data_IF_048217354859
#
_entry.id   IF_048217354859
#
_cell.length_a   1.000
_cell.length_b   1.000
_cell.length_c   1.000
_cell.angle_alpha   90.00
_cell.angle_beta   90.00
_cell.angle_gamma   90.00
#
_symmetry.space_group_name_H-M   'P 1'
#
loop_
_entity.id
_entity.type
_entity.pdbx_description
1 polymer ?
#
# COMPACT_ATOMS: atom_id res chain seq x y z
N UNK A 1 3.30 18.37 10.94
CA UNK A 1 2.73 17.01 10.65
C UNK A 1 2.25 17.13 9.33
N UNK A 2 1.90 16.54 8.30
CA UNK A 2 1.28 16.26 7.51
C UNK A 2 0.24 15.19 7.62
N UNK A 3 -1.39 15.33 7.18
CA UNK A 3 -2.46 14.68 7.59
C UNK A 3 -2.99 14.52 6.33
N UNK A 4 -3.94 13.02 6.33
CA UNK A 4 -4.37 12.82 5.00
C UNK A 4 -6.06 12.00 5.90
N UNK A 5 -6.89 12.47 5.59
CA UNK A 5 -7.75 12.76 6.63
C UNK A 5 -9.03 11.76 5.27
N UNK A 6 -9.19 10.30 5.64
CA UNK A 6 -10.17 9.68 5.15
C UNK A 6 -11.82 10.15 5.27
N UNK A 7 -11.84 10.36 6.74
CA UNK A 7 -13.21 10.47 7.34
C UNK A 7 -13.93 11.66 7.00
N UNK A 8 -15.47 11.76 6.41
CA UNK A 8 -16.71 13.17 6.09
C UNK A 8 -16.51 13.99 7.34
N UNK A 9 -16.94 14.65 7.65
CA UNK A 9 -17.26 15.75 8.97
C UNK A 9 -18.50 14.58 9.97
N UNK A 10 -18.92 14.23 9.64
CA UNK A 10 -19.62 12.83 10.15
C UNK A 10 -18.86 11.51 11.04
N UNK A 11 -17.73 11.48 10.70
CA UNK A 11 -16.42 10.65 11.14
C UNK A 11 -16.92 9.11 9.87
N UNK A 12 -17.37 9.11 9.01
CA UNK A 12 -17.51 8.03 8.01
C UNK A 12 -16.63 8.36 7.20
N UNK A 13 -15.82 6.67 6.93
CA UNK A 13 -14.93 6.94 5.60
C UNK A 13 -15.87 7.44 4.64
N UNK A 14 -14.85 8.11 3.23
CA UNK A 14 -15.56 8.61 2.61
C UNK A 14 -15.47 7.63 1.57
N UNK A 15 -16.80 7.40 0.60
CA UNK A 15 -16.63 6.41 -0.74
C UNK A 15 -15.32 6.49 -1.52
N UNK A 16 -14.28 7.61 -1.35
CA UNK A 16 -13.31 7.80 -2.46
C UNK A 16 -11.98 7.42 -1.65
N UNK A 17 -12.11 6.87 -0.35
CA UNK A 17 -11.28 7.78 0.81
C UNK A 17 -9.86 6.38 -0.26
N UNK A 18 -10.14 5.40 -0.63
CA UNK A 18 -8.93 4.52 -1.08
C UNK A 18 -8.20 6.00 -2.04
N UNK A 19 -9.34 5.91 -3.30
CA UNK A 19 -8.25 6.41 -4.38
C UNK A 19 -8.08 7.78 -3.94
N UNK A 20 -8.08 8.50 -2.80
CA UNK A 20 -7.01 9.80 -2.44
C UNK A 20 -5.91 9.35 -1.80
N UNK A 21 -5.68 7.60 -1.01
CA UNK A 21 -4.80 7.41 -0.64
C UNK A 21 -3.74 6.73 -1.77
N UNK A 22 -4.52 5.89 -2.92
CA UNK A 22 -4.03 5.92 -3.96
C UNK A 22 -2.94 6.79 -4.50
N UNK A 23 -3.26 7.72 -4.87
CA UNK A 23 -2.80 9.31 -5.01
C UNK A 23 -1.98 10.15 -4.87
N UNK A 24 -1.64 10.00 -2.91
CA UNK A 24 -1.10 10.35 -2.01
C UNK A 24 0.42 8.95 -2.47
N UNK A 25 -0.29 7.87 -2.29
CA UNK A 25 1.23 6.88 -3.04
C UNK A 25 2.02 7.11 -4.42
N UNK A 26 1.29 7.94 -4.79
CA UNK A 26 1.50 8.02 -6.36
C UNK A 26 2.51 9.44 -6.76
N UNK A 27 1.53 10.28 -5.96
CA UNK A 27 2.22 11.97 -6.05
C UNK A 27 2.00 12.40 -4.70
N UNK A 28 3.07 11.92 -3.63
CA UNK A 28 3.56 12.36 -2.48
C UNK A 28 3.62 13.73 -2.27
N UNK A 29 4.44 14.38 -2.94
CA UNK A 29 5.06 15.65 -2.73
C UNK A 29 4.25 17.15 -3.67
N UNK A 30 3.35 16.02 -5.10
CA UNK A 30 2.90 16.82 -6.38
C UNK A 30 1.54 17.22 -5.69
N UNK A 31 1.12 18.28 -5.45
CA UNK A 31 -0.41 18.45 -4.73
C UNK A 31 -1.24 18.89 -6.14
N UNK A 32 -0.12 19.49 -7.28
CA UNK A 32 -1.59 19.27 -8.57
C UNK A 32 -1.74 18.64 -9.22
N UNK A 33 -0.43 17.47 -9.30
CA UNK A 33 -0.34 16.37 -10.15
C UNK A 33 -1.54 15.37 -9.04
N UNK A 34 -1.44 15.10 -7.98
CA UNK A 34 -2.29 14.38 -7.23
C UNK A 34 -3.99 14.69 -7.37
N UNK A 35 -4.30 16.33 -7.25
CA UNK A 35 -5.69 16.73 -7.52
C UNK A 35 -6.14 16.31 -8.88
N UNK A 36 -5.62 16.35 -9.73
CA UNK A 36 -5.82 15.60 -11.29
C UNK A 36 -6.29 14.60 -11.35
N UNK A 37 -5.37 13.39 -10.81
CA UNK A 37 -5.11 12.10 -11.04
C UNK A 37 -6.24 11.54 -10.46
N UNK A 38 -6.80 12.59 -8.93
CA UNK A 38 -7.65 11.93 -8.42
C UNK A 38 -8.83 12.38 -8.87
N UNK A 39 -9.12 13.43 -9.63
CA UNK A 39 -10.09 13.90 -10.59
C UNK A 39 -10.30 12.93 -11.69
N UNK A 40 -9.33 12.60 -12.40
CA UNK A 40 -9.34 11.42 -13.82
C UNK A 40 -9.22 10.46 -12.89
N UNK A 41 -9.40 9.75 -12.10
CA UNK A 41 -9.70 8.51 -11.67
C UNK A 41 -11.02 8.29 -11.02
N UNK A 42 -11.53 9.82 -10.32
CA UNK A 42 -12.76 9.62 -9.72
C UNK A 42 -13.63 9.66 -10.40
N UNK A 43 -13.93 10.32 -11.72
CA UNK A 43 -14.89 10.64 -13.14
C UNK A 43 -14.72 9.06 -13.45
N UNK A 44 -13.94 8.39 -14.00
CA UNK A 44 -13.59 7.07 -14.43
C UNK A 44 -14.21 6.19 -13.38
N UNK A 45 -14.15 6.21 -12.13
CA UNK A 45 -15.21 5.29 -11.39
C UNK A 45 -16.30 5.15 -11.81
N UNK A 46 -17.25 6.78 -11.67
CA UNK A 46 -18.00 6.76 -11.99
C UNK A 46 -18.90 6.05 -13.36
N UNK A 47 -17.87 6.25 -14.11
CA UNK A 47 -18.24 6.22 -15.36
C UNK A 47 -18.37 4.51 -15.47
N UNK A 48 -17.64 3.99 -14.83
CA UNK A 48 -17.52 2.22 -14.70
C UNK A 48 -18.79 2.18 -13.98
N UNK A 49 -18.92 2.48 -13.02
CA UNK A 49 -19.98 2.45 -12.04
C UNK A 49 -21.52 2.60 -12.91
N UNK A 50 -21.77 3.36 -14.11
CA UNK A 50 -22.53 3.66 -14.49
C UNK A 50 -23.19 2.60 -15.63
N UNK A 51 -21.59 2.10 -16.42
CA UNK A 51 -21.62 1.48 -17.68
C UNK A 51 -21.61 -0.20 -17.39
N UNK A 52 -20.98 -0.34 -16.02
CA UNK A 52 -21.31 -1.88 -15.73
C UNK A 52 -19.92 -2.61 -16.46
N UNK A 53 -19.37 -3.42 -15.75
CA UNK A 53 -17.92 -4.37 -16.27
C UNK A 53 -17.57 -4.39 -17.87
N UNK A 54 -18.85 -4.95 -18.40
CA UNK A 54 -18.70 -5.99 -19.72
C UNK A 54 -19.01 -4.17 -20.94
N UNK A 55 -19.38 -3.29 -20.55
CA UNK A 55 -19.62 -2.42 -21.32
C UNK A 55 -18.86 -1.29 -21.25
N UNK A 56 -17.27 -1.70 -20.07
CA UNK A 56 -16.99 -0.29 -19.78
C UNK A 56 -15.54 -0.23 -20.49
N UNK A 57 -15.13 0.65 -21.04
CA UNK A 57 -13.86 0.91 -21.26
C UNK A 57 -12.75 1.84 -21.21
N UNK A 58 -11.62 2.24 -20.89
CA UNK A 58 -10.60 3.45 -19.98
C UNK A 58 -10.35 4.86 -20.80
N UNK A 59 -11.01 5.34 -20.58
CA UNK A 59 -10.59 7.26 -21.71
C UNK A 59 -8.96 7.23 -22.02
N UNK A 60 -8.83 7.45 -23.06
CA UNK A 60 -7.68 7.91 -23.88
C UNK A 60 -6.59 8.58 -22.60
N UNK A 61 -7.54 9.39 -21.87
CA UNK A 61 -6.82 9.79 -20.82
C UNK A 61 -6.18 9.62 -19.51
N UNK A 62 -7.48 8.48 -19.43
CA UNK A 62 -7.17 7.45 -18.34
C UNK A 62 -6.14 6.95 -18.51
N UNK A 63 -6.21 5.96 -19.81
CA UNK A 63 -4.67 5.01 -19.69
C UNK A 63 -3.29 5.74 -20.02
N UNK A 64 -3.38 7.31 -20.48
CA UNK A 64 -2.50 7.70 -20.64
C UNK A 64 -1.61 7.99 -18.79
N UNK A 65 -2.66 8.46 -18.16
CA UNK A 65 -2.39 8.87 -16.39
C UNK A 65 -1.93 7.49 -15.73
N UNK A 66 -2.51 6.11 -15.79
CA UNK A 66 -2.16 4.90 -15.95
C UNK A 66 -0.94 4.52 -16.56
N UNK A 67 -0.61 4.69 -17.92
CA UNK A 67 0.64 4.68 -18.09
C UNK A 67 1.79 5.23 -17.78
N UNK A 68 1.89 6.26 -17.05
CA UNK A 68 2.45 7.02 -16.02
C UNK A 68 3.07 6.40 -14.85
N UNK A 69 2.00 6.44 -14.37
CA UNK A 69 1.72 5.27 -12.84
C UNK A 69 2.32 4.08 -13.10
N UNK A 70 2.20 3.59 -13.96
CA UNK A 70 3.10 2.16 -14.31
C UNK A 70 4.74 2.38 -14.16
N UNK A 71 5.34 3.55 -15.23
CA UNK A 71 7.12 3.80 -15.35
C UNK A 71 7.21 3.79 -13.34
N UNK A 72 6.80 4.48 -12.48
CA UNK A 72 6.76 5.05 -11.46
C UNK A 72 6.92 3.05 -10.58
N UNK A 73 5.80 2.42 -11.10
CA UNK A 73 5.57 1.10 -9.87
C UNK A 73 7.10 0.60 -9.57
N UNK A 74 7.82 0.21 -9.93
CA UNK A 74 9.07 -0.45 -9.65
C UNK A 74 9.51 0.57 -8.68
N UNK A 75 9.72 1.56 -8.31
CA UNK A 75 10.32 2.85 -7.18
C UNK A 75 9.72 2.95 -6.07
N UNK A 76 7.98 2.72 -6.11
CA UNK A 76 6.82 2.62 -5.44
C UNK A 76 7.15 1.47 -5.17
N UNK A 77 6.65 0.62 -5.46
CA UNK A 77 7.08 -0.97 -5.05
C UNK A 77 8.49 -1.12 -4.41
N UNK A 78 9.83 -0.69 -4.40
CA UNK A 78 10.65 -0.89 -3.85
C UNK A 78 11.09 0.35 -2.37
N UNK A 79 10.61 1.34 -2.63
CA UNK A 79 9.64 2.08 -1.12
C UNK A 79 8.96 0.66 -0.13
N UNK A 80 7.69 0.31 -0.69
CA UNK A 80 7.13 -0.55 -0.09
C UNK A 80 7.86 -1.65 0.70
N UNK A 81 9.18 -2.08 -0.04
CA UNK A 81 9.77 -3.36 0.35
C UNK A 81 10.47 -2.86 1.86
N UNK A 82 11.50 -1.78 1.38
CA UNK A 82 12.17 -1.27 2.73
C UNK A 82 12.01 -0.74 3.77
N UNK A 83 10.19 -0.44 3.72
CA UNK A 83 9.20 -0.43 4.99
C UNK A 83 9.08 -1.39 5.73
N UNK A 84 8.77 -2.36 4.48
CA UNK A 84 8.97 -4.16 5.23
C UNK A 84 9.69 -4.59 5.83
N UNK A 85 10.83 -4.73 5.43
CA UNK A 85 12.28 -5.18 5.51
C UNK A 85 12.50 -4.37 6.96
N UNK A 86 12.09 -3.12 7.17
CA UNK A 86 12.55 -2.09 8.38
C UNK A 86 11.64 -3.16 9.58
N UNK A 87 10.19 -3.10 9.10
CA UNK A 87 9.48 -3.88 10.27
C UNK A 87 9.69 -5.25 10.77
N UNK A 88 9.93 -6.12 9.22
CA UNK A 88 10.80 -7.57 9.62
C UNK A 88 12.38 -7.32 10.42
N UNK A 89 13.02 -6.70 10.53
CA UNK A 89 14.37 -6.03 11.33
C UNK A 89 13.55 -5.86 12.71
N UNK A 90 12.59 -5.00 12.64
CA UNK A 90 12.10 -4.92 14.65
C UNK A 90 11.69 -5.94 15.40
N UNK A 91 10.93 -6.69 14.03
CA UNK A 91 10.32 -7.72 14.81
C UNK A 91 11.30 -8.81 15.00
N UNK A 92 12.76 -8.85 14.63
CA UNK A 92 13.58 -9.59 14.60
C UNK A 92 14.87 -8.94 15.56
N UNK A 93 13.79 -8.21 16.90
CA UNK A 93 14.91 -7.22 17.46
C UNK A 93 16.11 -6.66 16.93
N UNK A 94 16.21 -6.58 15.87
CA UNK A 94 17.39 -5.43 14.84
C UNK A 94 16.52 -4.06 15.21
N UNK A 95 17.59 -3.25 15.11
CA UNK A 95 17.24 -1.80 14.74
C UNK A 95 16.48 -1.15 13.27
N UNK A 96 15.47 -0.86 13.28
CA UNK A 96 15.01 -0.18 11.68
C UNK A 96 16.25 1.00 11.26
N UNK A 97 17.15 0.18 9.93
CA UNK A 97 18.28 1.26 9.30
C UNK A 97 17.80 0.93 7.77
N UNK A 98 17.63 2.32 7.77
CA UNK A 98 17.46 2.24 6.10
C UNK A 98 18.73 1.38 4.88
N UNK A 99 19.80 1.30 5.63
CA UNK A 99 21.32 0.88 5.83
C UNK A 99 20.66 -0.48 5.33
N UNK A 100 20.38 -1.23 6.90
CA UNK A 100 20.40 -2.61 6.71
C UNK A 100 18.73 -2.94 5.89
N UNK A 101 17.87 -2.18 5.76
CA UNK A 101 16.56 -2.65 4.78
C UNK A 101 16.80 -2.42 3.65
N UNK A 102 17.82 -1.65 2.88
CA UNK A 102 18.39 -1.86 1.87
C UNK A 102 19.00 -2.83 1.22
N UNK A 103 20.09 -3.19 2.21
CA UNK A 103 20.87 -4.57 2.26
C UNK A 103 20.21 -5.29 1.96
N UNK A 104 19.01 -5.53 2.81
CA UNK A 104 17.89 -7.14 2.60
C UNK A 104 17.02 -6.99 1.35
N UNK A 105 16.64 -5.20 0.95
CA UNK A 105 16.19 -5.19 -0.23
C UNK A 105 17.18 -5.93 -1.41
N UNK A 106 18.43 -5.49 -1.83
CA UNK A 106 18.90 -6.01 -2.26
C UNK A 106 19.34 -7.06 -2.56
N UNK A 107 19.79 -8.28 -1.62
CA UNK A 107 19.99 -9.46 -1.51
C UNK A 107 18.54 -10.32 -2.33
N UNK A 108 16.92 -9.55 -1.45
CA UNK A 108 15.70 -10.20 -2.14
C UNK A 108 15.87 -9.93 -3.66
N UNK A 109 16.34 -9.06 -4.20
CA UNK A 109 16.39 -8.53 -6.02
C UNK A 109 17.26 -9.55 -6.43
N UNK A 110 18.23 -9.79 -5.71
CA UNK A 110 19.70 -10.18 -6.68
C UNK A 110 19.12 -11.96 -6.85
N UNK A 111 18.33 -11.98 -5.64
CA UNK A 111 17.38 -13.21 -5.55
C UNK A 111 16.16 -13.61 -6.69
N UNK A 112 15.45 -12.78 -6.90
CA UNK A 112 14.46 -12.66 -7.45
C UNK A 112 14.25 -10.94 -8.71
N UNK A 113 14.21 -11.59 -9.83
CA UNK A 113 14.64 -10.70 -10.91
C UNK A 113 13.23 -9.86 -10.71
N UNK A 114 12.01 -10.76 -10.52
CA UNK A 114 10.65 -10.29 -10.20
C UNK A 114 10.36 -10.61 -9.09
N UNK A 115 9.09 -9.75 -8.80
CA UNK A 115 8.28 -10.23 -7.85
C UNK A 115 7.06 -10.60 -8.81
N UNK A 116 6.53 -11.36 -8.21
CA UNK A 116 4.55 -12.03 -8.69
C UNK A 116 4.03 -11.93 -8.03
N UNK A 117 2.44 -11.49 -8.05
CA UNK A 117 1.43 -10.91 -7.46
C UNK A 117 0.51 -12.17 -8.28
N UNK A 118 0.14 -12.68 -7.21
CA UNK A 118 -1.16 -13.01 -7.32
C UNK A 118 -2.67 -12.30 -6.98
N UNK A 119 -3.71 -11.87 -7.98
CA UNK A 119 -4.64 -11.45 -7.46
C UNK A 119 -5.72 -11.68 -7.69
N UNK A 120 -7.68 -11.65 -6.65
CA UNK A 120 -7.96 -12.23 -7.46
C UNK A 120 -9.15 -11.33 -8.51
N UNK A 121 -9.51 -11.87 -9.26
CA UNK A 121 -10.54 -10.81 -10.32
C UNK A 121 -11.07 -11.84 -11.20
N UNK A 122 -12.69 -11.09 -11.02
CA UNK A 122 -13.69 -12.22 -11.80
C UNK A 122 -14.39 -13.46 -11.52
N UNK A 123 -13.58 -13.90 -10.24
CA UNK A 123 -13.60 -15.35 -10.15
C UNK A 123 -12.40 -15.98 -10.02
N UNK A 124 -11.36 -15.69 -10.67
CA UNK A 124 -10.44 -16.29 -10.85
C UNK A 124 -8.86 -15.67 -10.31
N UNK A 125 -7.80 -16.32 -10.14
CA UNK A 125 -6.38 -15.43 -9.77
C UNK A 125 -6.04 -15.13 -11.08
N UNK A 126 -5.48 -14.17 -10.78
CA UNK A 126 -4.46 -13.54 -12.19
C UNK A 126 -3.57 -13.05 -11.65
N UNK A 127 -2.16 -13.32 -12.32
CA UNK A 127 -0.88 -12.56 -12.04
C UNK A 127 -0.54 -11.64 -12.58
N UNK A 128 0.48 -10.54 -11.82
CA UNK A 128 1.50 -9.38 -12.02
C UNK A 128 2.94 -9.93 -12.12
N UNK A 129 3.67 -9.34 -12.76
CA UNK A 129 4.64 -9.22 -12.12
C UNK A 129 5.04 -7.68 -12.11
N UNK A 130 6.43 -7.33 -11.17
CA UNK A 130 7.11 -6.14 -11.07
C UNK A 130 8.20 -6.56 -10.71
N UNK A 131 8.83 -5.35 -11.65
CA UNK A 131 10.90 -5.11 -11.95
C UNK A 131 10.74 -4.50 -11.13
N UNK A 132 12.35 -5.20 -10.28
CA UNK A 132 12.89 -3.98 -8.86
C UNK A 132 13.79 -3.44 -9.54
N UNK A 133 14.05 -2.55 -8.66
CA UNK A 133 15.68 -1.97 -8.86
C UNK A 133 16.74 -2.61 -8.71
N UNK A 134 17.65 -3.12 -9.02
CA UNK A 134 19.07 -3.90 -8.49
C UNK A 134 19.22 -3.71 -8.00
N UNK A 135 20.56 -1.93 -7.20
CA UNK A 135 21.37 -1.52 -6.69
C UNK A 135 20.49 -1.09 -5.55
N UNK A 136 21.93 -0.82 -4.63
CA UNK A 136 21.07 -0.69 -3.13
C UNK A 136 21.24 1.35 -3.20
N UNK A 137 22.24 1.77 -4.08
CA UNK A 137 22.09 3.37 -4.38
C UNK A 137 20.98 3.90 -4.71
N UNK A 138 20.21 2.86 -6.21
CA UNK A 138 18.91 3.63 -6.43
C UNK A 138 17.67 2.95 -5.23
N UNK A 139 17.73 1.96 -5.01
CA UNK A 139 16.88 1.22 -3.73
C UNK A 139 16.59 2.27 -2.59
N UNK A 140 17.98 2.81 -2.06
CA UNK A 140 17.76 3.99 -1.41
C UNK A 140 17.30 5.52 -1.46
N UNK A 141 17.60 6.04 -2.83
CA UNK A 141 16.65 7.01 -3.52
C UNK A 141 15.47 6.52 -3.88
N UNK A 142 15.19 5.78 -4.01
CA UNK A 142 13.70 5.30 -4.40
C UNK A 142 13.08 5.47 -3.15
N UNK A 143 13.35 5.06 -1.89
CA UNK A 143 12.80 4.92 -0.14
C UNK A 143 12.41 6.44 -0.11
N UNK A 144 14.14 7.57 -0.33
CA UNK A 144 14.04 8.48 0.14
C UNK A 144 13.07 9.75 -0.37
N UNK A 145 12.67 9.23 -1.83
CA UNK A 145 11.85 10.14 -3.35
C UNK A 145 10.43 9.87 -2.53
N UNK A 146 9.99 8.30 -2.10
CA UNK A 146 8.38 7.99 -1.42
C UNK A 146 8.71 7.60 0.19
N UNK A 147 9.91 8.59 0.97
CA UNK A 147 9.47 8.01 2.56
C UNK A 147 8.59 8.53 3.28
N UNK A 148 7.55 9.66 2.48
CA UNK A 148 6.80 10.36 3.11
C UNK A 148 5.53 9.06 3.42
N UNK A 149 5.05 8.66 2.23
CA UNK A 149 4.20 7.09 2.02
C UNK A 149 4.74 6.49 1.88
N UNK A 150 6.03 5.62 3.20
CA UNK A 150 6.28 4.14 2.70
C UNK A 150 5.29 3.40 3.25
N UNK A 151 4.64 3.74 4.33
CA UNK A 151 3.52 3.10 5.30
C UNK A 151 2.31 2.56 3.68
N UNK A 152 1.97 3.37 3.31
CA UNK A 152 1.07 3.19 1.68
C UNK A 152 1.39 2.12 1.11
N UNK A 153 2.92 2.51 0.75
CA UNK A 153 3.00 1.12 -0.32
C UNK A 153 3.32 0.26 0.25
N UNK A 154 3.91 -0.44 1.64
CA UNK A 154 3.86 -1.56 1.95
C UNK A 154 2.80 -1.88 2.17
N UNK A 155 1.63 -1.60 2.59
CA UNK A 155 0.03 -2.04 2.54
C UNK A 155 -0.13 -2.28 1.29
N UNK A 156 0.25 -1.67 0.16
CA UNK A 156 -0.28 -1.69 -0.62
C UNK A 156 0.28 -3.69 -1.15
N UNK A 157 1.62 -3.87 -0.81
CA UNK A 157 2.19 -4.91 -0.89
C UNK A 157 2.16 -6.10 -0.41
N UNK A 158 1.48 -6.10 1.13
CA UNK A 158 0.72 -6.72 1.91
C UNK A 158 -0.28 -7.01 1.24
N UNK A 159 -1.33 -6.19 1.52
CA UNK A 159 -2.52 -6.34 0.83
C UNK A 159 -2.96 -6.63 -0.79
N UNK A 160 -2.22 -6.89 -1.42
CA UNK A 160 -1.99 -6.91 -2.97
C UNK A 160 -2.59 -8.15 -3.49
N UNK A 161 -2.65 -8.92 -2.38
CA UNK A 161 -4.02 -10.51 -2.84
C UNK A 161 -5.28 -10.11 -3.15
N UNK A 162 -5.63 -9.06 -2.37
CA UNK A 162 -6.80 -8.30 -1.87
C UNK A 162 -7.09 -7.00 -3.08
N UNK A 163 -6.34 -6.63 -3.41
CA UNK A 163 -5.71 -5.23 -4.37
C UNK A 163 -5.77 -5.70 -5.72
N UNK A 164 -6.71 -5.44 -6.71
CA UNK A 164 -6.71 -4.85 -7.89
C UNK A 164 -5.79 -4.40 -8.65
N UNK A 165 -4.50 -4.26 -9.32
CA UNK A 165 -3.62 -3.07 -9.39
C UNK A 165 -3.70 -2.41 -10.75
N UNK A 166 -4.60 -3.01 -11.44
CA UNK A 166 -4.84 -3.06 -13.01
C UNK A 166 -5.67 -1.79 -12.94
N UNK A 167 -7.23 -1.89 -12.50
CA UNK A 167 -8.45 -0.67 -11.94
C UNK A 167 -8.32 -0.29 -10.81
N UNK A 168 -7.68 1.23 -10.13
CA UNK A 168 -7.53 1.62 -8.53
C UNK A 168 -8.77 1.43 -8.49
N UNK A 169 -9.89 1.61 -9.27
CA UNK A 169 -11.55 1.85 -8.81
C UNK A 169 -12.20 0.84 -8.66
N UNK A 170 -12.20 -0.81 -9.04
CA UNK A 170 -12.91 -1.43 -9.17
C UNK A 170 -12.58 -2.58 -7.90
N UNK A 171 -12.94 -1.98 -6.54
CA UNK A 171 -12.42 -2.89 -5.57
C UNK A 171 -13.28 -3.26 -4.41
N UNK A 172 -13.68 -4.07 -3.42
CA UNK A 172 -14.72 -4.87 -2.23
C UNK A 172 -14.36 -3.66 -1.48
N UNK A 173 -15.43 -3.91 -0.78
CA UNK A 173 -15.29 -3.11 1.10
C UNK A 173 -14.55 -3.67 1.63
N UNK A 174 -13.73 -4.96 1.63
CA UNK A 174 -12.91 -5.70 2.44
C UNK A 174 -11.48 -5.44 1.97
N UNK A 175 -11.03 -4.90 0.79
CA UNK A 175 -10.07 -4.98 0.02
C UNK A 175 -9.42 -3.76 0.73
N UNK A 176 -10.20 -2.83 0.58
CA UNK A 176 -10.55 -1.31 1.09
C UNK A 176 -9.87 -1.35 2.73
N UNK A 177 -10.96 -2.24 3.66
CA UNK A 177 -10.87 -1.79 4.89
C UNK A 177 -9.56 -3.06 5.52
N UNK A 178 -8.70 -4.08 4.39
CA UNK A 178 -7.71 -4.89 4.95
C UNK A 178 -6.38 -3.91 4.45
N UNK A 179 -6.50 -2.86 3.44
CA UNK A 179 -5.68 -2.12 3.02
C UNK A 179 -5.57 -1.17 3.94
N UNK A 180 -6.39 -0.04 5.12
CA UNK A 180 -6.62 0.90 5.40
C UNK A 180 -5.53 0.12 6.97
N UNK A 181 -6.43 -0.96 7.69
CA UNK A 181 -6.12 -1.53 8.70
C UNK A 181 -4.22 -1.45 8.55
N UNK A 182 -3.71 -2.05 7.27
CA UNK A 182 -2.77 -2.56 6.86
C UNK A 182 -1.59 -0.88 6.50
N UNK A 183 -2.25 0.03 6.60
CA UNK A 183 -1.77 1.22 6.26
C UNK A 183 -1.16 1.93 7.63
N UNK A 184 -2.00 1.51 8.51
CA UNK A 184 -2.51 1.92 9.94
C UNK A 184 -1.32 1.31 10.54
N UNK A 185 -1.40 -0.19 10.67
CA UNK A 185 -0.27 -0.71 11.25
C UNK A 185 1.17 -0.37 10.99
N UNK A 186 1.65 0.35 9.41
CA UNK A 186 2.52 0.36 8.76
C UNK A 186 3.53 1.94 9.30
N UNK A 187 2.13 2.40 9.05
CA UNK A 187 2.15 3.89 9.98
C UNK A 187 2.70 3.54 11.64
N UNK A 188 2.16 3.07 12.51
CA UNK A 188 2.67 2.75 13.79
C UNK A 188 3.91 2.10 13.83
N UNK A 189 4.32 1.22 13.18
CA UNK A 189 5.03 0.69 13.06
C UNK A 189 6.79 1.24 12.76
N UNK A 190 6.64 2.15 11.89
CA UNK A 190 7.86 2.40 11.38
C UNK A 190 7.96 3.74 11.88
N UNK A 191 7.04 4.62 13.15
CA UNK A 191 7.78 5.42 13.73
C UNK A 191 8.89 4.99 15.11
N UNK A 192 9.09 4.15 15.25
CA UNK A 192 10.41 3.32 15.95
C UNK A 192 11.01 3.42 15.70
N UNK A 193 11.26 3.46 14.22
CA UNK A 193 12.62 4.19 13.42
C UNK A 193 13.24 5.08 13.82
N UNK A 194 14.55 4.44 13.74
CA UNK A 194 15.65 5.64 13.97
C UNK A 194 15.92 7.22 13.42
N UNK A 195 15.37 7.47 12.38
CA UNK A 195 15.32 8.89 11.08
C UNK A 195 13.88 8.93 10.90
N UNK A 196 12.80 8.28 11.77
CA UNK A 196 11.32 8.56 11.24
C UNK A 196 10.82 9.78 11.33
N UNK A 197 11.36 11.08 12.05
CA UNK A 197 10.91 12.42 12.44
C UNK A 197 11.39 12.85 10.45
N UNK A 198 12.86 12.68 9.99
CA UNK A 198 13.02 13.02 8.88
C UNK A 198 12.10 12.48 7.70
N UNK A 199 11.73 11.69 7.76
CA UNK A 199 10.94 10.88 6.44
C UNK A 199 9.27 11.61 6.40
N UNK A 200 8.84 12.83 7.41
CA UNK A 200 8.31 13.29 7.26
C UNK A 200 7.16 12.70 6.55
N UNK A 201 6.29 11.57 7.34
CA UNK A 201 5.32 10.61 7.13
C UNK A 201 3.87 11.41 6.80
N UNK A 202 2.80 10.95 5.78
CA UNK A 202 1.64 11.53 5.94
C UNK A 202 1.30 10.76 6.82
N UNK A 203 0.73 11.29 8.10
CA UNK A 203 -0.18 10.52 8.75
C UNK A 203 -1.64 10.52 8.40
N UNK A 204 -2.08 9.19 8.03
CA UNK A 204 -3.64 8.73 7.85
C UNK A 204 -4.36 9.40 9.22
N UNK A 205 -5.54 10.07 9.11
CA UNK A 205 -6.57 10.23 10.14
C UNK A 205 -7.79 9.35 9.78
N UNK A 206 -7.95 8.42 10.02
CA UNK A 206 -9.49 8.12 10.46
C UNK A 206 -9.77 7.79 11.32
N UNK A 207 -11.24 8.55 11.79
CA UNK A 207 -12.56 8.27 12.77
C UNK A 207 -12.86 6.74 12.05
N UNK A 208 -12.87 5.83 12.90
CA UNK A 208 -13.16 4.34 12.58
C UNK A 208 -14.68 4.09 12.37
N UNK A 209 -14.69 4.12 10.93
CA UNK A 209 -15.53 3.89 9.95
C UNK A 209 -17.18 3.18 10.78
N UNK A 210 -17.35 2.58 11.85
CA UNK A 210 -18.39 2.73 12.52
C UNK A 210 -18.57 2.81 13.97
N UNK A 211 -19.11 2.96 15.03
CA UNK A 211 -19.29 3.58 16.33
C UNK A 211 -18.52 2.35 16.71
N UNK A 212 -17.98 2.40 18.01
CA UNK A 212 -17.25 1.37 18.68
C UNK A 212 -17.83 0.14 18.96
N UNK A 213 -19.60 -0.15 18.84
CA UNK A 213 -20.06 -0.79 18.79
C UNK A 213 -20.39 -1.97 17.98
N UNK A 214 -19.93 -1.50 16.80
CA UNK A 214 -20.04 -2.08 15.35
C UNK A 214 -18.93 -2.49 15.51
N UNK A 215 -17.57 -2.05 15.88
CA UNK A 215 -16.71 -3.31 15.91
C UNK A 215 -17.19 -4.77 16.54
N UNK A 216 -16.94 -5.83 15.98
CA UNK A 216 -17.08 -6.97 16.88
C UNK A 216 -15.86 -6.89 17.31
N UNK A 217 -16.04 -7.52 18.76
CA UNK A 217 -14.37 -7.38 19.24
C UNK A 217 -13.76 -8.05 18.62
N UNK A 218 -11.92 -7.31 18.43
CA UNK A 218 -10.80 -8.27 17.73
C UNK A 218 -10.32 -9.14 18.86
N UNK A 219 -11.24 -10.00 19.02
CA UNK A 219 -10.74 -10.81 19.27
C UNK A 219 -10.18 -12.10 18.14
N UNK A 220 -8.87 -11.77 18.53
CA UNK A 220 -8.52 -12.34 17.07
C UNK A 220 -8.24 -14.09 17.82
N UNK A 221 -8.84 -14.77 17.24
CA UNK A 221 -8.63 -16.15 18.29
C UNK A 221 -7.18 -16.51 17.70
N UNK A 222 -7.07 -17.38 18.89
CA UNK A 222 -5.47 -18.19 18.93
C UNK A 222 -5.37 -18.79 17.28
N UNK A 223 -6.45 -19.42 16.81
CA UNK A 223 -5.98 -19.89 15.53
C UNK A 223 -5.80 -18.63 14.00
N UNK A 224 -6.18 -17.56 14.20
CA UNK A 224 -5.92 -16.62 13.50
C UNK A 224 -4.31 -16.09 13.70
N UNK A 225 -4.20 -16.05 14.88
CA UNK A 225 -2.58 -15.33 15.21
C UNK A 225 -1.98 -16.52 14.65
N UNK A 226 -2.16 -17.53 15.23
CA UNK A 226 -1.66 -18.83 14.83
C UNK A 226 -1.33 -18.78 12.81
N UNK A 227 -2.50 -18.35 12.59
CA UNK A 227 -2.45 -18.33 11.10
C UNK A 227 -1.77 -17.21 10.66
N UNK A 228 -1.55 -15.95 10.75
CA UNK A 228 -0.90 -14.93 10.86
C UNK A 228 0.57 -15.08 11.08
N UNK A 229 0.80 -15.77 12.12
CA UNK A 229 2.47 -15.79 12.80
C UNK A 229 2.96 -17.07 13.01
N UNK A 230 1.55 -18.24 12.48
CA UNK A 230 2.55 -19.43 13.16
C UNK A 230 3.16 -20.34 11.93
N UNK A 231 3.06 -19.81 10.89
CA UNK A 231 4.07 -20.29 10.06
C UNK A 231 5.51 -19.45 9.83
N UNK A 232 5.34 -18.59 10.76
CA UNK A 232 6.98 -17.71 11.47
C UNK A 232 7.59 -18.39 12.39
N UNK A 233 6.70 -18.77 13.49
CA UNK A 233 7.11 -19.33 15.15
C UNK A 233 7.21 -20.94 14.76
N UNK A 234 6.86 -21.52 13.88
CA UNK A 234 7.18 -23.06 13.57
C UNK A 234 8.73 -22.98 12.80
N UNK A 235 8.94 -22.25 12.14
CA UNK A 235 10.42 -22.61 12.11
C UNK A 235 11.58 -21.67 12.54
N UNK A 236 11.57 -22.01 13.56
CA UNK A 236 12.47 -20.80 14.76
C UNK A 236 12.72 -21.96 16.50
N UNK A 237 11.12 -22.83 16.33
CA UNK A 237 11.17 -23.82 17.54
C UNK A 237 12.07 -24.62 17.68
N UNK A 238 13.53 -24.99 16.61
CA UNK A 238 14.17 -26.20 16.55
C UNK A 238 15.58 -25.09 16.76
#
# INVERSE_FOLDING_TARGET
MREIHLSDREHHLRDNAFLELDMYGIYPEDEASRQQAHFLTGHEAQRWKALGESNYSSSGLVKTVLADIRKSQGRRFTCGLVALSMCALDNAGKSMSLEKAAHVVTEFNNANDKVLFHFWRGGEWSEQDIRLIGDNAAIKQAFREYRSVAHIHAAGIVASEYLNLMQPFDRSMEADACFFATVLYFQHRLRKAKNFKDWNLWELRMSPPYPPEDYPPLEVTPQQTEYLLGPWLKNRSD
#
